data_IF_918484449527
#
_entry.id   IF_918484449527
#
_cell.length_a   1.000
_cell.length_b   1.000
_cell.length_c   1.000
_cell.angle_alpha   90.00
_cell.angle_beta   90.00
_cell.angle_gamma   90.00
#
_symmetry.space_group_name_H-M   'P 1'
#
loop_
_entity.id
_entity.type
_entity.pdbx_description
1 polymer ?
#
# COMPACT_ATOMS: atom_id res chain seq x y z
N UNK A 1 -8.28 -18.83 35.14
CA UNK A 1 -7.39 -18.37 34.37
C UNK A 1 -7.65 -18.22 32.95
N UNK A 2 -8.34 -17.22 32.61
CA UNK A 2 -8.49 -17.26 31.15
C UNK A 2 -7.54 -17.15 30.11
N UNK A 3 -6.76 -18.21 29.33
CA UNK A 3 -5.52 -18.40 28.57
C UNK A 3 -6.28 -17.61 27.17
N UNK A 4 -5.36 -16.80 27.08
CA UNK A 4 -5.61 -15.81 25.80
C UNK A 4 -4.60 -17.09 24.69
N UNK A 5 -5.39 -16.65 23.45
CA UNK A 5 -4.82 -17.85 22.54
C UNK A 5 -4.51 -16.42 21.73
N UNK A 6 -3.41 -16.06 21.42
CA UNK A 6 -3.16 -15.22 20.59
C UNK A 6 -3.34 -16.15 18.72
N UNK A 7 -4.29 -15.63 18.51
CA UNK A 7 -3.96 -16.07 17.40
C UNK A 7 -3.52 -15.06 16.10
N UNK A 8 -2.15 -15.95 15.68
CA UNK A 8 -1.40 -15.28 14.94
C UNK A 8 -2.01 -15.63 13.42
N UNK A 9 -2.30 -14.65 12.67
CA UNK A 9 -3.15 -14.79 11.18
C UNK A 9 -1.54 -14.23 10.83
N UNK A 10 -1.43 -15.26 9.71
CA UNK A 10 -0.36 -15.02 8.69
C UNK A 10 -0.36 -13.80 7.86
N UNK A 11 0.57 -12.71 8.18
CA UNK A 11 0.48 -11.32 7.34
C UNK A 11 0.98 -11.77 5.95
N UNK A 12 -0.18 -11.85 4.73
CA UNK A 12 0.63 -12.17 3.67
C UNK A 12 1.80 -10.81 3.27
N UNK A 13 2.45 -11.70 2.86
CA UNK A 13 3.87 -10.32 2.66
C UNK A 13 3.28 -9.70 1.84
N UNK A 14 3.32 -7.75 1.76
CA UNK A 14 3.29 -7.24 0.97
C UNK A 14 4.03 -6.86 0.06
N UNK A 15 3.44 -7.32 -1.33
CA UNK A 15 4.69 -7.53 -2.49
C UNK A 15 4.21 -6.03 -3.50
N UNK A 16 5.56 -5.53 -3.13
CA UNK A 16 5.62 -4.04 -3.85
C UNK A 16 6.52 -4.02 -4.76
N UNK A 17 6.54 -3.94 -5.60
CA UNK A 17 7.43 -3.28 -6.76
C UNK A 17 7.39 -2.54 -7.18
N UNK A 18 8.94 -1.70 -7.46
CA UNK A 18 9.69 -0.57 -8.38
C UNK A 18 9.98 -1.21 -9.92
N UNK A 19 9.68 -1.06 -10.98
CA UNK A 19 10.07 -1.78 -12.54
C UNK A 19 11.42 -0.94 -12.67
N UNK A 20 12.54 -1.51 -12.22
CA UNK A 20 13.49 -0.89 -13.37
C UNK A 20 13.52 -1.43 -14.94
N UNK A 21 13.60 0.10 -15.69
CA UNK A 21 13.50 0.02 -17.29
C UNK A 21 14.14 -1.42 -17.93
N UNK A 22 13.33 -2.01 -18.46
CA UNK A 22 13.93 -3.36 -19.31
C UNK A 22 13.62 -2.72 -20.74
N UNK A 23 14.98 -2.90 -21.44
CA UNK A 23 15.30 -2.45 -23.06
C UNK A 23 14.00 -2.57 -23.96
N UNK A 24 13.69 -2.29 -24.30
CA UNK A 24 12.33 -1.94 -25.64
C UNK A 24 13.09 -3.51 -26.29
N UNK A 25 12.49 -4.78 -26.21
CA UNK A 25 11.93 -5.34 -27.05
C UNK A 25 10.68 -5.31 -27.83
N UNK A 26 11.10 -4.74 -29.09
CA UNK A 26 9.51 -4.43 -30.19
C UNK A 26 8.44 -5.80 -29.92
N UNK A 27 7.17 -5.48 -29.43
CA UNK A 27 6.20 -5.91 -29.70
C UNK A 27 5.69 -5.14 -30.37
N UNK A 28 5.38 -5.34 -31.65
CA UNK A 28 4.16 -4.31 -32.82
C UNK A 28 3.10 -4.89 -32.63
N UNK A 29 2.02 -4.41 -32.56
CA UNK A 29 0.53 -4.38 -33.06
C UNK A 29 -0.46 -4.56 -31.54
N UNK A 30 -0.91 -3.87 -31.26
CA UNK A 30 -2.60 -3.64 -30.66
C UNK A 30 -2.78 -2.25 -31.12
N UNK A 31 -4.00 -2.44 -31.91
CA UNK A 31 -4.72 -1.69 -32.23
C UNK A 31 -5.02 0.03 -31.51
N UNK A 32 -4.32 1.45 -32.21
CA UNK A 32 -5.54 2.24 -31.47
C UNK A 32 -7.12 2.50 -31.31
N UNK A 33 -7.20 2.43 -29.82
CA UNK A 33 -8.17 2.71 -29.22
C UNK A 33 -7.75 3.86 -27.77
N UNK A 34 -8.83 5.20 -28.07
CA UNK A 34 -8.03 6.19 -27.09
C UNK A 34 -7.80 6.30 -25.90
N UNK A 35 -6.60 6.35 -25.19
CA UNK A 35 -6.56 6.67 -24.21
C UNK A 35 -6.90 7.27 -23.10
N UNK A 36 -8.71 6.91 -23.18
CA UNK A 36 -9.27 7.63 -21.86
C UNK A 36 -8.38 7.35 -20.67
N UNK A 37 -7.46 8.34 -20.07
CA UNK A 37 -6.93 8.35 -18.73
C UNK A 37 -7.89 8.36 -18.10
N UNK A 38 -8.29 6.79 -17.33
CA UNK A 38 -9.40 6.14 -16.56
C UNK A 38 -8.29 6.79 -15.06
N UNK A 39 -8.65 7.43 -14.41
CA UNK A 39 -8.33 7.70 -13.41
C UNK A 39 -9.08 7.30 -12.49
N UNK A 40 -8.48 6.86 -11.52
CA UNK A 40 -9.35 6.00 -10.22
C UNK A 40 -10.36 6.75 -10.02
N UNK A 41 -12.21 6.28 -9.93
CA UNK A 41 -13.28 6.36 -9.62
C UNK A 41 -13.13 6.47 -8.32
N UNK A 42 -13.20 7.41 -7.62
CA UNK A 42 -12.86 7.99 -6.05
C UNK A 42 -14.20 7.40 -5.78
N UNK A 43 -15.55 8.00 -5.84
CA UNK A 43 -16.94 7.10 -5.08
C UNK A 43 -16.64 5.76 -5.22
N UNK A 44 -16.22 4.92 -6.41
CA UNK A 44 -16.51 3.68 -6.25
C UNK A 44 -15.55 2.90 -5.30
N UNK A 45 -14.43 3.66 -5.86
CA UNK A 45 -13.58 3.17 -4.71
C UNK A 45 -13.72 3.24 -3.35
N UNK A 46 -14.09 3.89 -2.46
CA UNK A 46 -14.67 4.36 -0.81
C UNK A 46 -15.40 3.35 -0.44
N UNK A 47 -16.45 3.31 -1.51
CA UNK A 47 -17.84 2.24 -1.51
C UNK A 47 -17.10 1.09 -1.29
N UNK A 48 -16.34 0.29 -2.01
CA UNK A 48 -15.55 -1.22 -2.22
C UNK A 48 -14.71 -0.92 -0.75
N UNK A 49 -13.84 0.09 -0.77
CA UNK A 49 -12.96 -0.19 0.26
C UNK A 49 -13.78 -0.02 2.06
N UNK A 50 -14.79 0.41 2.06
CA UNK A 50 -15.99 0.53 3.02
C UNK A 50 -16.71 -0.54 3.35
N UNK A 51 -17.00 -1.56 2.09
CA UNK A 51 -17.01 -2.97 1.82
C UNK A 51 -16.25 -3.88 2.02
N UNK A 52 -14.90 -3.66 1.93
CA UNK A 52 -14.14 -4.53 2.57
C UNK A 52 -13.62 -4.50 4.00
N UNK A 53 -13.66 -3.33 4.37
CA UNK A 53 -13.72 -2.83 5.69
C UNK A 53 -14.19 -3.49 6.86
N UNK A 54 -15.65 -3.91 6.19
CA UNK A 54 -16.90 -4.97 7.14
C UNK A 54 -16.32 -6.17 7.24
N UNK A 55 -15.13 -6.88 6.29
CA UNK A 55 -14.55 -8.01 6.58
C UNK A 55 -13.39 -8.32 7.82
N UNK A 56 -12.53 -6.53 8.02
CA UNK A 56 -11.72 -6.50 8.45
C UNK A 56 -12.25 -6.47 10.17
N UNK A 57 -13.23 -5.59 10.49
CA UNK A 57 -13.87 -5.76 11.53
C UNK A 57 -13.83 -6.97 12.52
N UNK A 58 -12.84 -6.05 13.76
CA UNK A 58 -13.09 -7.72 14.89
C UNK A 58 -14.23 -8.22 15.30
N UNK A 59 -14.08 -9.47 15.17
CA UNK A 59 -15.10 -10.23 16.05
C UNK A 59 -14.81 -11.40 17.12
N UNK A 60 -15.86 -11.25 18.42
CA UNK A 60 -15.62 -12.02 19.11
C UNK A 60 -16.44 -13.75 18.68
N UNK A 61 -15.37 -14.51 18.78
CA UNK A 61 -15.71 -16.14 18.21
C UNK A 61 -15.80 -17.04 19.50
N UNK A 62 -16.99 -17.69 19.65
CA UNK A 62 -16.99 -18.58 20.83
C UNK A 62 -16.90 -20.33 20.22
N UNK A 63 -16.12 -20.38 21.06
CA UNK A 63 -15.83 -22.34 20.53
C UNK A 63 -16.70 -22.93 21.51
N UNK A 64 -17.12 -24.73 20.86
CA UNK A 64 -18.18 -25.15 21.60
C UNK A 64 -17.47 -25.70 23.46
N UNK A 65 -16.45 -25.41 23.66
CA UNK A 65 -15.57 -25.77 24.75
C UNK A 65 -15.95 -24.61 25.92
N UNK A 66 -16.62 -23.20 25.30
CA UNK A 66 -17.32 -22.54 26.41
C UNK A 66 -16.07 -21.21 26.08
N UNK A 67 -14.98 -21.87 25.78
CA UNK A 67 -13.69 -20.62 25.78
C UNK A 67 -14.37 -19.31 24.28
N UNK A 68 -13.66 -18.22 24.74
CA UNK A 68 -14.00 -16.85 23.62
C UNK A 68 -12.69 -16.52 23.04
N UNK A 69 -12.71 -15.89 21.92
CA UNK A 69 -11.84 -15.39 21.80
C UNK A 69 -12.17 -14.08 20.75
N UNK A 70 -11.15 -12.63 20.53
CA UNK A 70 -11.15 -11.98 19.27
C UNK A 70 -10.46 -12.50 18.45
N UNK A 71 -11.64 -12.22 17.25
CA UNK A 71 -10.60 -12.68 15.70
C UNK A 71 -10.50 -11.25 14.84
N UNK A 72 -9.16 -10.52 14.82
CA UNK A 72 -9.13 -9.08 14.29
C UNK A 72 -7.70 -9.60 13.55
N UNK A 73 -7.92 -8.27 12.34
CA UNK A 73 -6.54 -8.10 11.29
C UNK A 73 -5.61 -7.42 12.13
N UNK A 74 -4.82 -6.72 12.15
CA UNK A 74 -3.66 -5.93 12.44
C UNK A 74 -3.49 -5.15 11.14
N UNK A 75 -3.42 -3.74 11.44
CA UNK A 75 -3.05 -2.75 10.34
C UNK A 75 -2.01 -2.70 9.47
N UNK A 76 -1.17 -2.36 8.50
CA UNK A 76 0.31 -2.30 8.09
C UNK A 76 0.88 -1.51 9.54
N UNK A 77 1.74 -1.85 10.07
CA UNK A 77 2.66 -0.89 11.21
C UNK A 77 1.79 -0.88 12.03
N UNK A 78 1.01 -1.42 12.03
CA UNK A 78 0.36 -1.41 13.51
C UNK A 78 0.67 -2.41 14.79
N UNK A 79 1.84 -1.54 16.18
CA UNK A 79 1.84 -2.86 17.28
C UNK A 79 1.26 -3.37 17.76
N UNK A 80 0.67 -3.70 19.39
CA UNK A 80 -0.17 -4.35 19.92
C UNK A 80 -1.06 -3.56 20.30
N UNK A 81 -2.23 -3.76 19.86
CA UNK A 81 -3.81 -3.45 20.72
C UNK A 81 -4.30 -3.57 21.40
N UNK A 82 -5.03 -2.71 22.50
CA UNK A 82 -5.39 -3.40 23.51
C UNK A 82 -6.53 -4.25 23.60
N UNK A 83 -7.27 -4.57 24.45
CA UNK A 83 -8.45 -5.41 24.90
C UNK A 83 -9.72 -4.25 24.07
N UNK A 84 -9.70 -3.43 24.98
CA UNK A 84 -10.38 -2.07 24.40
C UNK A 84 -10.70 -1.68 23.64
N UNK A 85 -9.64 -1.82 22.65
CA UNK A 85 -9.09 -0.45 21.61
C UNK A 85 -9.83 -1.93 20.29
N UNK A 86 -9.76 -3.47 20.73
CA UNK A 86 -10.78 -4.25 20.12
C UNK A 86 -11.98 -3.69 20.00
N UNK A 87 -12.37 -4.11 21.19
CA UNK A 87 -14.01 -3.87 21.36
C UNK A 87 -15.05 -3.05 20.63
N UNK A 88 -13.49 -1.27 20.69
CA UNK A 88 -14.21 0.13 20.44
C UNK A 88 -14.56 -0.50 19.31
N UNK A 89 -13.00 -1.05 17.85
CA UNK A 89 -13.37 -1.23 16.64
C UNK A 89 -14.54 -2.42 16.32
N UNK A 90 -15.21 -3.20 17.28
CA UNK A 90 -16.07 -4.10 16.93
C UNK A 90 -17.28 -3.05 16.94
N UNK A 91 -17.84 -1.68 17.84
CA UNK A 91 -18.60 -1.03 18.04
C UNK A 91 -18.64 -0.18 16.89
N UNK A 92 -17.71 0.27 16.63
CA UNK A 92 -17.54 0.99 14.92
C UNK A 92 -17.57 0.51 14.07
N UNK A 93 -17.92 -0.47 13.37
CA UNK A 93 -17.14 -1.57 12.56
C UNK A 93 -16.70 -0.86 11.52
N UNK A 94 -16.78 -1.22 10.32
CA UNK A 94 -16.16 -0.27 9.29
C UNK A 94 -15.45 1.09 9.64
N UNK A 95 -16.67 2.01 10.38
CA UNK A 95 -16.31 3.34 10.38
C UNK A 95 -15.09 3.37 11.76
N UNK A 96 -14.25 2.14 12.01
CA UNK A 96 -13.13 2.30 12.56
C UNK A 96 -11.95 2.65 11.78
N UNK A 97 -12.21 2.49 10.45
CA UNK A 97 -11.24 2.79 8.98
C UNK A 97 -11.23 4.36 8.28
N UNK A 98 -11.92 5.06 8.79
CA UNK A 98 -12.50 5.86 8.47
C UNK A 98 -11.81 7.14 7.79
N UNK A 99 -10.67 6.93 8.81
CA UNK A 99 -9.21 8.18 8.70
C UNK A 99 -8.34 7.49 7.55
N UNK A 100 -8.64 6.15 6.91
CA UNK A 100 -7.44 5.36 6.68
C UNK A 100 -8.28 6.16 5.20
N UNK A 101 -9.67 6.03 5.02
CA UNK A 101 -10.04 6.34 3.56
C UNK A 101 -10.15 8.21 3.41
N UNK A 102 -10.17 9.07 4.51
CA UNK A 102 -9.91 9.81 3.77
C UNK A 102 -8.46 10.43 3.72
N UNK A 103 -7.42 9.42 3.79
CA UNK A 103 -5.82 9.89 3.76
C UNK A 103 -5.82 9.07 2.55
N UNK A 104 -6.76 8.07 2.17
CA UNK A 104 -6.52 7.80 0.82
C UNK A 104 -6.79 8.62 -0.13
N UNK A 105 -8.16 9.38 0.06
CA UNK A 105 -9.07 10.66 -0.58
C UNK A 105 -8.11 11.73 -0.64
N UNK A 106 -7.32 11.90 0.18
CA UNK A 106 -6.34 13.42 0.40
C UNK A 106 -4.74 12.89 -0.44
N UNK A 107 -4.42 11.94 -0.49
CA UNK A 107 -2.99 11.18 -1.13
C UNK A 107 -3.74 11.26 -2.93
N UNK A 108 -5.08 10.44 -3.28
CA UNK A 108 -4.96 10.85 -4.46
C UNK A 108 -5.64 12.39 -5.06
N UNK A 109 -5.99 13.10 -4.14
CA UNK A 109 -6.02 14.14 -4.49
C UNK A 109 -4.79 15.27 -5.20
N UNK A 110 -3.51 14.40 -4.34
CA UNK A 110 -2.23 15.35 -4.34
C UNK A 110 -1.61 14.46 -5.47
N UNK A 111 -2.05 13.62 -6.16
CA UNK A 111 -1.32 12.78 -7.02
C UNK A 111 -2.46 13.47 -7.85
N UNK A 112 -3.21 13.67 -8.14
CA UNK A 112 -4.30 14.07 -9.43
C UNK A 112 -3.94 15.55 -9.48
N UNK A 113 -3.45 16.16 -8.47
CA UNK A 113 -2.96 17.37 -8.64
C UNK A 113 -1.49 17.75 -9.32
N UNK A 114 -0.90 17.08 -9.22
CA UNK A 114 0.07 16.64 -9.57
C UNK A 114 0.59 16.08 -11.22
N UNK A 115 -0.76 15.89 -11.41
CA UNK A 115 -0.90 14.95 -12.84
C UNK A 115 -0.20 13.91 -13.08
N UNK A 116 -0.08 12.86 -12.22
CA UNK A 116 0.23 11.59 -11.97
C UNK A 116 -0.99 10.47 -12.47
N UNK A 117 -0.95 9.99 -13.50
CA UNK A 117 -2.10 8.98 -13.74
C UNK A 117 -2.02 7.90 -12.57
N UNK A 118 -3.08 7.41 -12.31
CA UNK A 118 -3.17 6.66 -11.40
C UNK A 118 -4.54 5.51 -11.91
N UNK A 119 -4.11 4.22 -11.83
CA UNK A 119 -5.14 3.37 -11.90
C UNK A 119 -5.27 2.21 -11.10
N UNK A 120 -6.34 1.22 -11.61
CA UNK A 120 -6.32 -0.07 -10.98
C UNK A 120 -6.44 -1.26 -11.62
N UNK A 121 -5.46 -1.88 -11.87
CA UNK A 121 -5.58 -2.69 -12.41
C UNK A 121 -4.31 -4.24 -12.28
N UNK A 122 -4.51 -5.66 -12.93
CA UNK A 122 -4.00 -6.64 -12.72
C UNK A 122 -2.58 -6.41 -12.82
N UNK A 123 -1.50 -7.39 -11.70
CA UNK A 123 0.01 -6.98 -12.01
C UNK A 123 0.28 -8.24 -11.93
N UNK A 124 0.76 -8.74 -13.11
CA UNK A 124 1.29 -9.99 -13.30
C UNK A 124 2.02 -10.36 -12.12
N UNK A 125 3.30 -9.49 -12.01
CA UNK A 125 4.28 -9.58 -11.50
C UNK A 125 4.04 -10.29 -9.85
N UNK A 126 2.74 -9.93 -9.25
CA UNK A 126 2.23 -10.30 -7.82
C UNK A 126 2.75 -9.20 -7.16
N UNK A 127 3.03 -8.56 -7.75
CA UNK A 127 3.18 -6.80 -6.85
C UNK A 127 1.78 -6.66 -6.67
N UNK A 128 1.67 -6.10 -5.62
CA UNK A 128 0.58 -5.16 -4.97
C UNK A 128 0.34 -3.60 -5.44
N UNK A 129 1.78 -2.79 -6.18
CA UNK A 129 1.25 -1.31 -6.39
C UNK A 129 2.58 -1.65 -7.34
N UNK A 130 2.37 -0.40 -8.48
CA UNK A 130 3.68 -0.61 -8.86
C UNK A 130 3.83 1.03 -9.62
N UNK A 131 5.16 1.93 -9.11
CA UNK A 131 5.37 3.45 -10.16
C UNK A 131 6.30 2.83 -11.00
N UNK A 132 5.46 3.27 -12.38
CA UNK A 132 6.39 2.98 -13.26
C UNK A 132 6.44 4.89 -13.85
N UNK A 133 7.99 5.10 -13.65
CA UNK A 133 8.73 6.66 -14.04
C UNK A 133 8.30 6.64 -15.73
N UNK A 134 8.43 6.17 -16.61
CA UNK A 134 8.32 6.62 -18.14
C UNK A 134 7.15 6.71 -18.51
N UNK A 135 6.07 6.35 -17.66
CA UNK A 135 4.72 6.69 -18.10
C UNK A 135 3.63 7.69 -17.23
N UNK A 136 4.79 7.94 -16.18
CA UNK A 136 3.99 8.71 -14.93
C UNK A 136 2.98 8.10 -14.02
N UNK A 137 2.61 6.69 -14.17
CA UNK A 137 1.56 6.39 -13.75
C UNK A 137 1.53 5.63 -12.68
N UNK A 138 0.91 5.21 -11.35
CA UNK A 138 0.97 4.72 -10.12
C UNK A 138 -0.04 3.70 -10.58
N UNK A 139 -0.12 2.29 -10.12
CA UNK A 139 -0.43 1.42 -10.54
C UNK A 139 -0.78 0.57 -9.13
N UNK A 140 -2.07 0.51 -9.18
CA UNK A 140 -2.19 -0.49 -7.45
C UNK A 140 -3.28 -1.90 -8.29
N UNK A 141 -2.97 -2.88 -7.51
CA UNK A 141 -3.24 -4.01 -8.11
C UNK A 141 -5.16 -3.67 -7.24
N UNK A 142 -6.23 -4.60 -8.44
CA UNK A 142 -7.55 -4.29 -8.19
C UNK A 142 -7.49 -4.70 -6.79
N UNK A 143 -7.22 -6.21 -6.71
CA UNK A 143 -6.96 -7.05 -5.82
C UNK A 143 -6.79 -6.26 -4.51
N UNK A 144 -5.74 -5.67 -4.22
CA UNK A 144 -5.86 -4.35 -2.95
C UNK A 144 -7.16 -4.22 -2.09
N UNK A 145 -8.11 -3.54 -3.39
CA UNK A 145 -9.31 -3.00 -2.67
C UNK A 145 -10.01 -4.23 -1.53
N UNK A 146 -10.17 -5.10 -1.75
CA UNK A 146 -10.69 -6.38 -1.15
C UNK A 146 -9.99 -6.65 -0.02
N UNK A 147 -8.65 -6.27 -0.16
CA UNK A 147 -8.01 -6.24 1.23
C UNK A 147 -7.79 -5.07 2.83
N UNK A 148 -8.64 -4.07 2.40
CA UNK A 148 -9.39 -3.02 2.94
C UNK A 148 -8.73 -1.58 3.04
N UNK A 149 -9.25 -0.45 3.55
CA UNK A 149 -8.95 0.60 3.42
C UNK A 149 -7.51 0.52 4.17
N UNK A 150 -6.94 0.78 4.78
CA UNK A 150 -5.28 0.14 5.77
C UNK A 150 -4.77 -0.43 4.68
N UNK A 151 -4.69 -1.35 3.99
CA UNK A 151 -3.79 -1.80 3.38
C UNK A 151 -3.62 -0.85 1.79
N UNK A 152 -5.13 -0.56 1.28
CA UNK A 152 -4.88 0.11 0.25
C UNK A 152 -3.91 1.52 0.59
N UNK A 153 -4.26 2.34 1.78
CA UNK A 153 -3.20 3.38 1.84
C UNK A 153 -2.01 3.19 1.71
N UNK A 154 -1.47 1.96 2.85
CA UNK A 154 -0.16 1.53 3.08
C UNK A 154 0.30 1.32 1.56
N UNK A 155 -0.04 1.04 0.72
CA UNK A 155 0.56 0.50 -0.85
C UNK A 155 0.29 1.86 -1.43
N UNK A 156 -0.45 2.46 -1.56
CA UNK A 156 -0.53 3.70 -2.34
C UNK A 156 0.33 4.85 -1.82
N UNK A 157 0.70 5.04 -0.22
CA UNK A 157 1.48 5.29 0.18
C UNK A 157 3.20 5.17 -0.44
N UNK A 158 3.32 4.08 -0.18
CA UNK A 158 4.31 3.09 -0.53
C UNK A 158 4.68 4.01 -2.20
N UNK A 159 4.03 3.83 -3.24
CA UNK A 159 3.80 4.36 -4.65
C UNK A 159 4.31 5.63 -4.86
N UNK A 160 3.48 6.49 -4.09
CA UNK A 160 3.98 7.88 -3.99
C UNK A 160 5.23 8.01 -3.39
N UNK A 161 5.51 7.41 -2.37
CA UNK A 161 7.19 7.64 -2.10
C UNK A 161 8.02 7.49 -3.00
N UNK A 162 7.83 6.84 -3.60
CA UNK A 162 8.64 6.03 -5.21
C UNK A 162 8.47 7.05 -5.85
N UNK A 163 7.35 7.65 -6.26
CA UNK A 163 7.04 9.32 -6.88
C UNK A 163 7.88 10.45 -6.61
N UNK A 164 8.14 10.77 -4.83
CA UNK A 164 8.61 11.56 -4.26
C UNK A 164 10.59 11.37 -4.75
N UNK A 165 10.55 9.74 -4.51
CA UNK A 165 12.26 9.52 -5.33
C UNK A 165 12.46 10.10 -6.18
N UNK A 166 12.13 9.60 -7.41
CA UNK A 166 12.45 10.12 -8.67
C UNK A 166 12.01 11.68 -8.72
N UNK A 167 11.18 12.33 -8.68
CA UNK A 167 10.84 13.66 -7.99
C UNK A 167 12.78 14.41 -7.60
N UNK A 168 12.85 13.54 -6.27
CA UNK A 168 14.49 14.22 -6.22
C UNK A 168 15.35 13.65 -7.05
N UNK A 169 15.15 12.38 -7.72
CA UNK A 169 16.74 12.41 -8.66
C UNK A 169 16.23 13.46 -10.04
N UNK A 170 15.47 14.11 -9.64
CA UNK A 170 15.58 15.65 -10.77
C UNK A 170 14.71 14.91 -11.53
N UNK A 171 13.57 14.27 -11.48
CA UNK A 171 12.15 13.94 -12.40
C UNK A 171 11.55 13.05 -12.31
N UNK A 172 10.27 13.22 -12.72
CA UNK A 172 9.47 12.10 -12.23
C UNK A 172 9.73 10.70 -13.35
N UNK A 173 10.14 11.01 -14.09
CA UNK A 173 10.51 10.05 -15.39
C UNK A 173 11.80 9.46 -15.05
N UNK A 174 12.40 9.28 -13.70
CA UNK A 174 13.79 8.91 -13.94
C UNK A 174 13.31 7.72 -12.94
N UNK A 175 14.04 6.89 -12.82
CA UNK A 175 14.24 5.87 -11.49
C UNK A 175 14.06 6.16 -10.61
N UNK A 176 13.69 6.19 -9.12
CA UNK A 176 13.60 6.24 -7.60
C UNK A 176 14.94 6.07 -7.54
N UNK A 177 15.46 7.20 -6.56
CA UNK A 177 16.90 7.07 -5.87
C UNK A 177 16.08 7.42 -4.62
N UNK A 178 17.20 7.07 -3.53
CA UNK A 178 16.72 7.72 -1.95
C UNK A 178 17.01 8.87 -1.87
N UNK A 179 15.83 9.50 -1.40
CA UNK A 179 15.66 10.58 -0.46
C UNK A 179 16.97 10.81 0.82
N UNK A 180 17.07 9.67 1.17
CA UNK A 180 18.32 9.62 2.54
C UNK A 180 17.68 9.57 3.48
N UNK A 181 16.13 9.40 4.07
CA UNK A 181 15.65 9.66 4.80
C UNK A 181 16.17 8.09 5.73
N UNK A 182 15.96 8.11 7.53
CA UNK A 182 16.87 7.02 8.22
C UNK A 182 15.72 5.82 7.77
N UNK A 183 16.61 4.72 8.15
CA UNK A 183 16.20 3.43 7.13
C UNK A 183 15.48 2.61 8.49
N UNK A 184 14.49 1.98 8.67
CA UNK A 184 14.05 0.98 9.43
C UNK A 184 14.53 -0.35 8.98
N UNK A 185 14.87 -1.39 9.93
CA UNK A 185 15.16 -3.01 10.22
C UNK A 185 14.70 -3.48 11.20
N UNK A 186 13.52 -3.72 11.17
CA UNK A 186 12.28 -4.47 11.68
C UNK A 186 12.36 -5.95 11.09
N UNK A 187 12.02 -7.51 11.60
CA UNK A 187 11.68 -8.73 10.77
C UNK A 187 10.94 -8.23 10.07
N UNK A 188 9.47 -7.71 10.57
CA UNK A 188 8.16 -7.63 9.02
C UNK A 188 9.05 -7.13 8.00
N UNK A 189 9.19 -5.52 7.85
CA UNK A 189 10.18 -5.12 6.95
C UNK A 189 11.35 -6.09 5.93
N UNK A 190 12.11 -6.73 7.01
CA UNK A 190 12.75 -7.65 5.78
C UNK A 190 11.95 -9.06 5.65
N UNK A 191 10.95 -9.23 5.77
CA UNK A 191 10.56 -10.44 5.61
C UNK A 191 10.12 -9.85 3.83
N UNK A 192 9.34 -8.86 3.60
CA UNK A 192 9.17 -7.99 2.92
C UNK A 192 10.12 -8.09 1.63
N UNK A 193 11.49 -7.48 2.32
CA UNK A 193 12.50 -7.97 1.12
C UNK A 193 13.14 -8.60 0.84
N UNK A 194 12.90 -9.83 1.28
CA UNK A 194 13.16 -11.01 1.16
C UNK A 194 12.54 -12.17 0.07
N UNK A 195 11.51 -11.50 -0.08
CA UNK A 195 10.21 -12.22 -1.70
C UNK A 195 11.16 -11.75 -2.43
N UNK A 196 11.28 -12.99 -3.35
CA UNK A 196 11.39 -13.55 -5.05
C UNK A 196 11.99 -11.86 -5.85
N UNK A 197 10.61 -11.03 -5.75
CA UNK A 197 10.96 -9.80 -6.31
C UNK A 197 11.97 -9.16 -5.97
N UNK A 198 12.59 -9.24 -4.75
CA UNK A 198 13.92 -8.25 -4.65
C UNK A 198 14.88 -9.21 -4.15
N UNK A 199 15.38 -10.51 -4.79
CA UNK A 199 16.13 -11.73 -4.47
C UNK A 199 17.29 -11.58 -5.43
N UNK A 200 17.05 -10.52 -6.72
CA UNK A 200 18.11 -10.19 -7.61
C UNK A 200 18.31 -8.58 -7.42
N UNK A 201 18.23 -8.10 -6.93
CA UNK A 201 18.44 -6.86 -6.39
C UNK A 201 19.70 -6.14 -6.31
N UNK A 202 19.95 -5.19 -6.59
CA UNK A 202 21.08 -4.44 -6.00
C UNK A 202 20.31 -3.73 -4.72
N UNK A 203 21.59 -3.69 -4.08
CA UNK A 203 21.35 -2.94 -2.17
C UNK A 203 21.11 -1.74 -2.40
N UNK A 204 21.64 -1.07 -3.28
CA UNK A 204 20.85 0.11 -3.54
C UNK A 204 19.54 0.11 -4.03
N UNK A 205 18.59 -0.85 -4.47
CA UNK A 205 17.20 -1.19 -5.19
C UNK A 205 16.62 -1.55 -3.96
N UNK A 206 17.34 -2.16 -2.99
CA UNK A 206 16.74 -2.73 -1.58
C UNK A 206 16.13 -1.64 -0.73
N UNK A 207 17.71 -0.49 -0.74
CA UNK A 207 17.33 0.62 -0.06
C UNK A 207 16.52 2.00 -0.25
N UNK A 208 16.31 1.40 -1.69
CA UNK A 208 14.96 2.76 -2.02
C UNK A 208 13.91 1.97 -1.95
N UNK A 209 13.59 0.68 -2.04
CA UNK A 209 12.37 -0.03 -1.41
C UNK A 209 12.21 0.38 0.38
N UNK A 210 13.25 -0.45 0.87
CA UNK A 210 13.40 -0.48 2.20
C UNK A 210 13.06 1.20 2.66
N UNK A 211 13.23 2.15 2.42
CA UNK A 211 13.04 3.51 2.82
C UNK A 211 11.61 4.05 1.73
N UNK A 212 10.99 3.67 1.01
CA UNK A 212 9.21 3.43 0.97
C UNK A 212 8.51 2.85 2.07
N UNK A 213 8.91 1.58 2.04
CA UNK A 213 8.40 0.47 2.98
C UNK A 213 8.39 1.25 4.50
N UNK A 214 9.56 2.26 5.17
CA UNK A 214 10.20 2.33 6.04
C UNK A 214 8.67 3.45 6.55
N UNK A 215 8.42 4.17 5.47
CA UNK A 215 7.72 5.20 5.16
C UNK A 215 6.52 5.21 5.03
N UNK A 216 5.64 4.36 4.38
CA UNK A 216 4.28 4.39 4.07
C UNK A 216 3.40 3.80 4.95
N UNK A 217 3.61 3.59 6.15
CA UNK A 217 2.77 3.13 7.29
C UNK A 217 2.86 4.56 8.34
N UNK A 218 3.56 5.72 8.04
CA UNK A 218 3.80 7.41 8.61
C UNK A 218 2.74 8.36 7.82
N UNK A 219 1.67 8.66 8.74
CA UNK A 219 0.97 9.02 8.65
C UNK A 219 1.13 10.54 8.01
N UNK A 220 0.58 10.75 6.32
CA UNK A 220 1.25 11.80 6.29
C UNK A 220 2.06 12.02 5.31
N UNK A 221 3.18 11.70 5.25
CA UNK A 221 4.32 11.51 5.05
C UNK A 221 4.47 11.28 3.30
N UNK A 222 4.14 10.54 2.99
CA UNK A 222 3.78 10.45 1.07
C UNK A 222 3.40 11.54 0.63
N UNK A 223 2.30 12.29 1.05
CA UNK A 223 1.88 13.65 0.86
C UNK A 223 3.09 14.92 1.48
N UNK A 224 3.46 14.96 1.78
CA UNK A 224 4.82 15.71 2.61
C UNK A 224 5.55 15.72 1.79
N UNK A 225 6.28 14.30 0.99
CA UNK A 225 7.27 13.95 0.41
C UNK A 225 7.13 14.70 -1.12
N UNK A 226 5.52 14.49 -1.61
CA UNK A 226 4.96 14.89 -2.99
C UNK A 226 5.60 16.28 -3.24
N UNK A 227 5.49 17.02 -1.74
CA UNK A 227 4.77 18.84 -1.46
C UNK A 227 6.02 19.56 -1.73
N UNK A 228 7.57 18.92 -0.95
CA UNK A 228 8.72 19.08 -1.42
C UNK A 228 9.69 18.40 -2.63
N UNK A 229 8.99 17.64 -2.78
CA UNK A 229 10.04 17.37 -4.07
C UNK A 229 9.19 17.33 -5.41
N UNK A 230 8.16 17.34 -5.35
CA UNK A 230 7.38 17.25 -7.01
C UNK A 230 6.67 18.61 -6.67
N UNK A 231 7.34 19.42 -8.17
CA UNK A 231 6.34 20.58 -8.26
C UNK A 231 6.11 20.65 -9.39
#
# INVERSE_FOLDING_TARGET
>A
MKKFLFGLLFLLPLLIYCSSPKKKNSFNNFSNNQTKNLSINLNNLIINLYKADKKLTPKLIHNNNGTSYYRYLKKPGEGEISLEEIKERMILGPNSYQKEREDILNLLKRINELKINNKLDYIKSGALGLWIPSDDTIVIDYRVVEMGSPTFLNILSHEAIHVAQSCFNGSRNKFPKRIGLPLAYSTELNLNLSHNLYSEKSEEVINIEREAFTYATEEGVAIRLLNEFCK
#
